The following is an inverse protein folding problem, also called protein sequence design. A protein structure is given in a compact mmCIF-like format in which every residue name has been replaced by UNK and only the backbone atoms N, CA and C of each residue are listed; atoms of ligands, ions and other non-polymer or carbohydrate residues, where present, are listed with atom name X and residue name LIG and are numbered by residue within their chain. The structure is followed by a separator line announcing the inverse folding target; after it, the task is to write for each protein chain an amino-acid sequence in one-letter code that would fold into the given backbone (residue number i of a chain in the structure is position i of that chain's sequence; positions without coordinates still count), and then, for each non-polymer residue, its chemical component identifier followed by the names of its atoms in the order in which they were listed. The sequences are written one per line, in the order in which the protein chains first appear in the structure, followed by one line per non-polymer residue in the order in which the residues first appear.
data_IF_109265098114
#
_entry.id   IF_109265098114
#
_cell.length_a   1.000
_cell.length_b   1.000
_cell.length_c   1.000
_cell.angle_alpha   90.00
_cell.angle_beta   90.00
_cell.angle_gamma   90.00
#
_symmetry.space_group_name_H-M   'P 1'
#
loop_
_entity.id
_entity.type
_entity.pdbx_description
1 polymer ?
#
# COMPACT_ATOMS: atom_id res chain seq x y z
N UNK A 1 94.18 9.01 14.33
CA UNK A 1 93.40 9.63 13.34
C UNK A 1 92.26 8.75 12.94
N UNK A 2 91.09 9.05 13.36
CA UNK A 2 90.01 8.21 13.51
C UNK A 2 88.64 9.07 12.53
N UNK A 3 88.71 9.01 11.32
CA UNK A 3 87.35 9.76 10.67
C UNK A 3 86.25 8.95 10.91
N UNK A 4 85.45 9.91 11.45
CA UNK A 4 83.84 9.42 11.80
C UNK A 4 83.36 8.98 10.85
N UNK A 5 82.21 8.60 10.67
CA UNK A 5 81.50 8.45 8.86
C UNK A 5 79.92 8.55 9.97
N UNK A 6 79.25 9.57 9.48
CA UNK A 6 77.48 10.16 9.94
C UNK A 6 77.35 9.08 9.12
N UNK A 7 75.94 7.99 9.67
CA UNK A 7 74.99 7.35 9.05
C UNK A 7 74.00 8.42 9.01
N UNK A 8 73.56 8.42 7.57
CA UNK A 8 72.27 9.61 7.30
C UNK A 8 71.13 8.52 7.30
N UNK A 9 69.90 8.60 8.15
CA UNK A 9 68.74 8.23 8.58
C UNK A 9 68.22 8.55 7.04
N UNK A 10 67.76 7.53 6.16
CA UNK A 10 66.37 8.18 5.05
C UNK A 10 65.38 7.76 5.70
N UNK A 11 64.53 8.64 6.39
CA UNK A 11 63.36 8.23 6.71
C UNK A 11 61.94 8.20 5.54
N UNK A 12 61.84 7.09 4.76
CA UNK A 12 61.03 6.93 3.33
C UNK A 12 59.26 7.02 3.80
N UNK A 13 58.70 7.89 4.40
CA UNK A 13 57.30 8.96 4.34
C UNK A 13 56.75 7.61 3.47
N UNK A 14 56.44 6.27 4.00
CA UNK A 14 55.50 6.25 2.83
C UNK A 14 53.86 6.90 2.92
N UNK A 15 53.02 7.63 1.68
CA UNK A 15 51.91 8.01 1.88
C UNK A 15 50.87 7.05 1.24
N UNK A 16 50.02 6.34 2.05
CA UNK A 16 49.60 5.31 2.32
C UNK A 16 47.87 6.56 0.80
N UNK A 17 47.88 6.65 0.09
CA UNK A 17 46.96 7.30 -0.63
C UNK A 17 45.56 6.60 -0.46
N UNK A 18 44.82 6.22 0.43
CA UNK A 18 43.83 5.54 0.43
C UNK A 18 42.49 6.35 -0.23
N UNK A 19 42.46 6.03 -1.41
CA UNK A 19 41.09 6.37 -2.65
C UNK A 19 40.14 5.37 -1.80
N UNK A 20 39.34 6.33 -1.49
CA UNK A 20 37.93 5.97 -0.62
C UNK A 20 37.05 6.11 -2.44
N UNK A 21 36.63 4.85 -2.49
CA UNK A 21 35.59 4.69 -3.76
C UNK A 21 34.42 5.23 -3.06
N UNK A 22 33.85 5.95 -3.09
CA UNK A 22 32.87 6.60 -3.05
C UNK A 22 31.94 5.69 -4.19
N UNK A 23 31.06 4.69 -2.98
CA UNK A 23 30.17 3.46 -4.02
C UNK A 23 29.10 4.67 -4.17
N UNK A 24 28.48 5.28 -4.93
CA UNK A 24 27.44 5.86 -5.55
C UNK A 24 26.17 4.79 -5.73
N UNK A 25 25.08 4.79 -4.83
CA UNK A 25 24.47 4.23 -4.99
C UNK A 25 23.58 4.57 -6.39
N UNK A 26 23.53 3.92 -7.63
CA UNK A 26 22.98 4.23 -8.52
C UNK A 26 21.30 3.86 -8.52
N UNK A 27 20.50 5.22 -7.94
CA UNK A 27 19.13 4.50 -7.59
C UNK A 27 18.93 4.43 -9.10
N UNK A 28 18.35 2.81 -9.61
CA UNK A 28 18.22 3.12 -10.64
C UNK A 28 16.77 3.64 -10.91
N UNK A 29 16.91 3.87 -12.44
CA UNK A 29 15.73 4.21 -12.73
C UNK A 29 14.29 4.38 -11.99
N UNK A 30 13.64 5.67 -11.63
CA UNK A 30 12.60 5.79 -11.06
C UNK A 30 11.72 5.12 -11.93
N UNK A 31 10.70 4.07 -11.19
CA UNK A 31 9.02 3.30 -12.01
C UNK A 31 8.48 4.87 -12.22
N UNK A 32 7.80 4.61 -13.78
CA UNK A 32 7.01 5.64 -14.06
C UNK A 32 5.50 5.39 -13.56
N UNK A 33 4.49 6.09 -12.66
CA UNK A 33 3.51 5.95 -12.62
C UNK A 33 2.19 5.01 -13.03
N UNK A 34 2.15 5.16 -14.42
CA UNK A 34 1.57 4.28 -15.34
C UNK A 34 2.42 2.63 -15.00
N UNK A 35 3.53 2.35 -15.40
CA UNK A 35 4.15 1.43 -15.45
C UNK A 35 3.89 0.44 -13.71
N UNK A 36 3.99 1.53 -12.51
CA UNK A 36 3.30 1.40 -11.69
C UNK A 36 2.53 0.45 -11.44
N UNK A 37 1.33 1.30 -12.19
CA UNK A 37 -0.49 0.99 -12.17
C UNK A 37 -0.43 -0.50 -12.70
N UNK A 38 -0.05 -0.26 -13.86
CA UNK A 38 0.19 -1.35 -15.04
C UNK A 38 0.41 -2.72 -14.21
N UNK A 39 1.60 -2.53 -13.43
CA UNK A 39 1.78 -4.04 -12.78
C UNK A 39 0.90 -4.10 -11.93
N UNK A 40 0.21 -3.37 -11.10
CA UNK A 40 -0.70 -3.56 -10.00
C UNK A 40 -1.86 -4.21 -10.29
N UNK A 41 -2.15 -3.97 -11.75
CA UNK A 41 -3.47 -4.45 -12.28
C UNK A 41 -3.09 -5.67 -12.44
N UNK A 42 -1.93 -6.02 -13.12
CA UNK A 42 -1.68 -7.39 -14.13
C UNK A 42 -1.41 -8.44 -12.76
N UNK A 43 -1.24 -7.67 -11.21
CA UNK A 43 -0.59 -8.74 -10.16
C UNK A 43 -2.38 -8.84 -9.61
N UNK A 44 -2.83 -7.74 -9.67
CA UNK A 44 -4.44 -8.18 -8.95
C UNK A 44 -5.27 -9.00 -10.46
N UNK A 45 -5.07 -9.28 -11.53
CA UNK A 45 -5.82 -9.88 -11.94
C UNK A 45 -5.25 -11.12 -11.64
N UNK A 46 -3.29 -11.75 -12.19
CA UNK A 46 -3.38 -12.75 -11.85
C UNK A 46 -3.76 -13.42 -10.76
N UNK A 47 -3.99 -12.55 -9.43
CA UNK A 47 -4.51 -13.13 -7.66
C UNK A 47 -6.18 -13.74 -8.14
N UNK A 48 -7.01 -12.67 -8.83
CA UNK A 48 -8.23 -13.32 -8.99
C UNK A 48 -8.61 -14.16 -9.80
N UNK A 49 -7.70 -13.90 -11.19
CA UNK A 49 -8.27 -15.50 -12.17
C UNK A 49 -7.38 -16.69 -11.67
N UNK A 50 -6.60 -16.80 -10.33
CA UNK A 50 -6.42 -17.85 -10.01
C UNK A 50 -7.71 -18.59 -9.45
N UNK A 51 -8.77 -19.79 -10.07
CA UNK A 51 -9.18 -20.81 -9.75
C UNK A 51 -9.14 -21.40 -8.71
N UNK A 52 -7.75 -22.21 -8.28
CA UNK A 52 -7.32 -22.79 -7.87
C UNK A 52 -6.99 -22.69 -6.29
N UNK A 53 -6.62 -21.40 -6.16
CA UNK A 53 -6.44 -20.73 -4.62
C UNK A 53 -7.72 -20.94 -3.81
N UNK A 54 -7.45 -21.08 -2.73
CA UNK A 54 -8.74 -21.39 -1.64
C UNK A 54 -9.08 -20.05 -1.32
N UNK A 55 -9.99 -19.56 -0.08
CA UNK A 55 -10.37 -18.14 0.13
C UNK A 55 -9.69 -17.27 0.92
N UNK A 56 -8.65 -18.41 1.86
CA UNK A 56 -7.42 -18.24 2.80
C UNK A 56 -6.31 -17.38 1.99
N UNK A 57 -5.90 -18.28 1.00
CA UNK A 57 -4.84 -17.43 -0.05
C UNK A 57 -5.35 -16.65 -0.85
N UNK A 58 -6.14 -16.76 -1.27
CA UNK A 58 -7.08 -15.25 -1.90
C UNK A 58 -7.23 -13.60 -0.98
N UNK A 59 -7.20 -13.99 0.16
CA UNK A 59 -7.03 -12.63 1.23
C UNK A 59 -5.99 -12.54 1.65
N UNK A 60 -4.86 -13.64 1.70
CA UNK A 60 -3.36 -13.39 2.26
C UNK A 60 -3.29 -12.82 0.87
N UNK A 61 -3.16 -12.93 -0.37
CA UNK A 61 -2.51 -12.72 -2.04
C UNK A 61 -3.44 -10.91 -1.78
N UNK A 62 -4.55 -10.51 -1.60
CA UNK A 62 -5.17 -9.55 -1.46
C UNK A 62 -4.49 -8.59 -0.17
N UNK A 63 -4.14 -8.92 0.84
CA UNK A 63 -3.65 -8.45 1.77
C UNK A 63 -1.99 -8.00 1.29
N UNK A 64 -0.57 -8.81 0.79
CA UNK A 64 0.32 -8.49 -0.04
C UNK A 64 0.26 -7.46 -1.07
N UNK A 65 -0.65 -7.44 -1.66
CA UNK A 65 -1.02 -6.59 -2.80
C UNK A 65 -1.34 -5.19 -2.02
N UNK A 66 -2.43 -5.26 -1.49
CA UNK A 66 -2.63 -3.80 -0.26
C UNK A 66 -1.21 -3.24 0.19
N UNK A 67 -0.59 -4.30 1.33
CA UNK A 67 0.26 -3.47 1.80
C UNK A 67 1.91 -2.99 1.08
N UNK A 68 1.87 -3.98 -0.13
CA UNK A 68 2.94 -3.37 -0.97
C UNK A 68 2.70 -2.34 -1.50
N UNK A 69 1.64 -2.11 -1.96
CA UNK A 69 0.85 -0.88 -2.91
C UNK A 69 0.45 -0.03 -2.88
N UNK A 70 0.20 -0.26 -1.99
CA UNK A 70 -0.81 1.09 -0.84
C UNK A 70 -0.19 2.30 0.30
N UNK A 71 -0.16 3.54 0.28
CA UNK A 71 0.31 4.27 1.28
C UNK A 71 -0.71 3.82 2.47
N UNK A 72 -1.02 2.85 2.92
CA UNK A 72 -1.89 2.48 4.43
C UNK A 72 -1.79 3.77 5.77
N UNK A 73 -0.56 3.92 5.79
CA UNK A 73 -0.31 4.97 7.05
C UNK A 73 -1.30 6.34 6.47
N UNK A 74 -0.67 6.73 5.29
CA UNK A 74 -0.94 7.71 5.06
C UNK A 74 -3.07 8.22 4.85
N UNK A 75 -3.36 6.91 4.41
CA UNK A 75 -5.28 6.35 3.99
C UNK A 75 -5.53 6.98 5.08
N UNK A 76 -5.18 5.55 6.52
CA UNK A 76 -5.47 5.70 8.30
C UNK A 76 -5.79 7.26 8.18
N UNK A 77 -4.33 7.96 8.69
CA UNK A 77 -4.67 9.60 8.84
C UNK A 77 -5.52 10.64 8.15
N UNK A 78 -6.13 10.28 6.40
CA UNK A 78 -7.24 10.46 6.10
C UNK A 78 -8.31 10.57 6.55
N UNK A 79 -8.72 9.08 6.61
CA UNK A 79 -9.50 8.52 6.52
C UNK A 79 -10.55 9.00 8.02
N UNK A 80 -9.60 8.76 8.83
CA UNK A 80 -9.82 9.29 10.08
C UNK A 80 -9.91 11.39 10.47
N UNK A 81 -8.96 11.49 9.76
CA UNK A 81 -8.96 13.04 9.81
C UNK A 81 -8.67 13.77 10.84
N UNK A 82 -9.61 14.66 11.85
CA UNK A 82 -9.59 15.02 13.19
C UNK A 82 -9.10 14.37 14.65
N UNK A 83 -10.16 12.44 13.90
CA UNK A 83 -9.87 11.93 15.33
C UNK A 83 -8.68 11.44 15.47
N UNK A 84 -7.61 11.11 14.23
CA UNK A 84 -6.49 10.48 14.26
C UNK A 84 -5.35 11.60 15.47
N UNK A 85 -6.03 12.80 15.21
CA UNK A 85 -4.73 13.70 16.07
C UNK A 85 -5.22 13.12 17.81
N UNK A 86 -6.64 13.10 18.39
CA UNK A 86 -7.18 12.79 19.73
C UNK A 86 -6.60 11.12 19.76
N UNK A 87 -6.42 10.79 19.01
CA UNK A 87 -6.02 8.91 19.21
C UNK A 87 -5.15 8.81 19.90
N UNK A 88 -4.95 8.15 20.54
CA UNK A 88 -3.36 7.48 21.67
C UNK A 88 -2.34 6.42 20.81
N UNK A 89 -1.34 6.47 20.51
CA UNK A 89 -0.44 5.83 19.72
C UNK A 89 -0.58 4.50 19.67
N UNK A 90 -1.74 3.40 20.96
CA UNK A 90 -2.17 2.44 20.09
C UNK A 90 -3.25 2.12 19.80
N UNK A 91 -4.02 3.45 20.08
CA UNK A 91 -5.32 3.48 19.14
C UNK A 91 -5.40 3.13 17.75
N UNK A 92 -4.09 4.40 16.99
CA UNK A 92 -3.52 4.52 16.06
C UNK A 92 -2.81 3.32 15.16
N UNK A 93 -2.07 2.61 15.81
CA UNK A 93 -1.99 1.28 15.64
C UNK A 93 -2.59 0.34 15.61
N UNK A 94 -3.67 0.05 16.28
CA UNK A 94 -4.77 -1.25 16.78
C UNK A 94 -5.95 -0.66 15.12
N UNK A 95 -5.97 0.74 14.72
CA UNK A 95 -7.21 1.01 14.51
C UNK A 95 -6.36 0.65 12.61
N UNK A 96 -5.02 0.46 12.45
CA UNK A 96 -4.61 0.58 11.48
C UNK A 96 -4.67 -0.99 10.80
N UNK A 97 -4.23 -1.32 11.84
CA UNK A 97 -3.84 -3.45 11.46
C UNK A 97 -5.88 -3.93 11.29
N UNK A 98 -6.91 -3.18 11.91
CA UNK A 98 -8.35 -3.56 11.66
C UNK A 98 -8.35 -3.01 10.62
N UNK A 99 -8.16 -1.99 10.08
CA UNK A 99 -8.46 -0.91 8.54
C UNK A 99 -8.07 -1.85 7.76
N UNK A 100 -6.75 -2.77 7.68
CA UNK A 100 -6.18 -3.49 6.59
C UNK A 100 -7.13 -4.45 6.88
N UNK A 101 -7.66 -5.54 7.72
CA UNK A 101 -8.29 -6.29 7.44
C UNK A 101 -9.86 -6.14 6.84
N UNK A 102 -10.98 -4.67 7.59
CA UNK A 102 -11.34 -4.62 7.06
C UNK A 102 -11.19 -4.02 5.38
N UNK A 103 -10.14 -3.79 4.55
CA UNK A 103 -10.37 -3.39 3.33
C UNK A 103 -10.12 -5.23 2.61
N UNK A 104 -9.45 -5.61 3.54
CA UNK A 104 -9.31 -7.26 2.77
C UNK A 104 -10.60 -8.16 2.76
N UNK A 105 -11.28 -7.84 3.86
CA UNK A 105 -12.34 -8.55 3.99
C UNK A 105 -13.84 -7.86 2.50
N UNK A 106 -13.83 -6.61 2.96
CA UNK A 106 -14.71 -6.24 2.44
C UNK A 106 -14.56 -5.97 0.53
N UNK A 107 -13.57 -5.40 0.20
CA UNK A 107 -13.30 -5.99 -0.99
C UNK A 107 -12.81 -6.72 -1.62
N UNK A 108 -12.41 -8.21 -0.53
CA UNK A 108 -12.21 -9.11 -1.18
C UNK A 108 -13.02 -9.91 -1.28
N UNK A 109 -14.57 -9.67 -0.99
CA UNK A 109 -15.84 -10.50 -1.45
C UNK A 109 -16.61 -9.92 -2.58
N UNK A 110 -15.74 -8.50 -2.58
CA UNK A 110 -16.46 -8.25 -4.56
C UNK A 110 -15.38 -8.31 -5.43
N UNK A 111 -14.53 -8.63 -4.94
CA UNK A 111 -13.52 -8.97 -5.90
C UNK A 111 -13.28 -10.51 -6.55
N UNK A 112 -13.80 -11.29 -5.82
CA UNK A 112 -13.77 -12.58 -5.53
C UNK A 112 -14.81 -13.31 -7.04
N UNK A 113 -15.43 -12.63 -6.90
CA UNK A 113 -16.55 -12.95 -8.34
C UNK A 113 -15.86 -12.36 -9.70
N UNK A 114 -14.64 -12.38 -9.66
CA UNK A 114 -13.75 -11.86 -11.16
C UNK A 114 -14.08 -13.10 -12.39
N UNK A 115 -14.65 -12.69 -13.62
CA UNK A 115 -15.54 -12.76 -14.61
C UNK A 115 -14.68 -13.05 -16.09
N UNK A 116 -13.22 -12.46 -15.70
CA UNK A 116 -12.81 -11.85 -16.88
C UNK A 116 -12.39 -10.34 -17.24
N UNK A 117 -12.50 -9.26 -16.60
CA UNK A 117 -12.23 -8.12 -16.42
C UNK A 117 -10.71 -7.61 -17.20
N UNK A 118 -11.20 -7.02 -18.34
CA UNK A 118 -9.96 -6.54 -18.61
C UNK A 118 -9.36 -4.40 -17.57
N UNK A 119 -8.27 -4.65 -17.50
CA UNK A 119 -7.65 -3.54 -16.87
C UNK A 119 -7.46 -2.61 -17.71
N UNK A 120 -7.62 -1.40 -18.47
CA UNK A 120 -6.97 -0.71 -19.57
C UNK A 120 -6.92 0.60 -18.84
N UNK A 121 -5.51 1.02 -18.91
CA UNK A 121 -4.81 2.45 -18.62
C UNK A 121 -5.77 3.50 -19.27
N UNK A 122 -5.38 4.76 -18.78
CA UNK A 122 -6.35 5.78 -19.83
C UNK A 122 -5.34 6.85 -19.42
N UNK A 123 -5.35 8.18 -19.41
CA UNK A 123 -4.81 9.49 -19.29
C UNK A 123 -4.26 9.35 -18.04
N UNK A 124 -3.21 10.16 -18.00
CA UNK A 124 -1.88 10.39 -16.79
C UNK A 124 -1.96 11.83 -16.75
N UNK A 125 -2.08 12.02 -15.37
CA UNK A 125 -1.54 13.65 -15.40
C UNK A 125 -1.01 13.50 -13.77
N UNK A 126 0.34 14.24 -13.93
CA UNK A 126 1.08 14.60 -13.01
C UNK A 126 0.82 16.01 -12.03
N UNK A 127 1.16 15.99 -11.22
CA UNK A 127 1.19 17.14 -10.44
C UNK A 127 2.32 17.42 -9.24
N UNK A 128 3.34 18.35 -9.70
CA UNK A 128 4.63 18.06 -9.57
C UNK A 128 5.17 16.71 -9.39
N UNK A 129 6.46 16.74 -8.68
CA UNK A 129 7.16 15.11 -8.86
C UNK A 129 7.03 14.28 -8.20
N UNK A 130 6.26 14.54 -6.97
CA UNK A 130 5.48 13.48 -6.28
C UNK A 130 4.04 13.03 -6.29
N UNK A 131 3.45 13.68 -6.86
CA UNK A 131 1.74 13.63 -7.30
C UNK A 131 1.35 12.71 -8.50
N UNK A 132 0.90 11.78 -8.60
CA UNK A 132 0.07 11.29 -10.02
C UNK A 132 -1.42 10.95 -10.06
N UNK A 133 -2.06 11.23 -11.04
CA UNK A 133 -3.62 11.11 -11.05
C UNK A 133 -3.42 10.01 -12.76
N UNK A 134 -3.99 9.01 -12.52
CA UNK A 134 -3.85 8.06 -13.44
C UNK A 134 -5.38 7.37 -13.76
N UNK A 135 -6.12 8.06 -14.73
CA UNK A 135 -7.50 7.25 -15.46
C UNK A 135 -7.36 5.82 -15.95
N UNK A 136 -8.47 4.84 -15.58
CA UNK A 136 -7.85 3.61 -15.73
C UNK A 136 -9.59 3.20 -16.08
N UNK A 137 -10.05 1.65 -17.16
CA UNK A 137 -11.60 1.15 -16.91
C UNK A 137 -10.79 -0.26 -16.61
N UNK A 138 -11.98 -0.69 -16.01
CA UNK A 138 -12.12 -1.92 -15.41
C UNK A 138 -13.24 -2.42 -16.78
N UNK A 139 -13.38 -2.95 -18.14
CA UNK A 139 -13.67 -3.82 -19.00
C UNK A 139 -14.19 -5.39 -18.84
N UNK A 140 -15.48 -4.86 -18.31
CA UNK A 140 -16.47 -6.54 -18.07
C UNK A 140 -16.44 -7.45 -18.81
N UNK A 141 -16.79 -8.30 -19.04
CA UNK A 141 -17.47 -9.14 -20.09
C UNK A 141 -19.17 -8.58 -20.38
N UNK A 142 -19.98 -8.32 -19.15
CA UNK A 142 -21.03 -7.70 -19.66
C UNK A 142 -21.90 -6.51 -18.23
N UNK A 143 -22.22 -5.55 -19.05
CA UNK A 143 -22.31 -4.36 -18.82
C UNK A 143 -21.36 -3.02 -18.99
N UNK A 144 -21.56 -1.94 -18.81
CA UNK A 144 -20.54 -0.62 -19.29
C UNK A 144 -19.42 -0.92 -18.18
N UNK A 145 -18.39 -0.48 -18.83
CA UNK A 145 -16.45 -0.49 -18.40
C UNK A 145 -17.56 0.09 -16.85
N UNK A 146 -16.35 0.15 -15.46
CA UNK A 146 -15.94 0.71 -14.90
C UNK A 146 -15.08 1.83 -14.79
N UNK A 147 -15.55 2.80 -14.42
CA UNK A 147 -14.30 3.83 -14.68
C UNK A 147 -13.57 4.12 -13.02
N UNK A 148 -12.20 4.06 -13.57
CA UNK A 148 -11.44 4.10 -12.06
C UNK A 148 -10.23 4.99 -12.10
N UNK A 149 -10.01 5.99 -11.09
CA UNK A 149 -9.18 6.81 -11.43
C UNK A 149 -7.89 6.41 -10.18
N UNK A 150 -7.31 6.65 -10.19
CA UNK A 150 -5.45 6.32 -9.17
C UNK A 150 -5.32 7.24 -8.88
N UNK A 151 -5.16 7.53 -7.19
CA UNK A 151 -4.23 8.94 -6.83
C UNK A 151 -3.00 8.36 -6.10
N UNK A 152 -1.80 8.72 -6.76
CA UNK A 152 -0.80 8.18 -6.59
C UNK A 152 0.06 9.06 -5.84
N UNK A 153 0.65 8.60 -4.87
CA UNK A 153 2.05 9.81 -3.85
C UNK A 153 3.67 8.85 -4.49
N UNK A 154 4.44 9.46 -4.28
CA UNK A 154 5.80 8.92 -4.67
C UNK A 154 5.96 9.27 -2.94
N UNK A 155 6.50 8.30 -2.26
CA UNK A 155 7.40 7.98 -1.15
C UNK A 155 8.90 7.53 -1.08
N UNK A 156 9.66 8.40 -1.00
CA UNK A 156 10.90 7.76 -0.97
C UNK A 156 11.79 6.92 -2.22
N UNK A 157 11.00 7.68 -3.01
CA UNK A 157 11.47 7.12 -4.83
C UNK A 157 10.42 6.12 -5.26
N UNK A 158 9.36 5.62 -4.20
CA UNK A 158 8.06 4.95 -4.46
C UNK A 158 6.56 4.95 -5.05
N UNK A 159 6.19 5.08 -6.21
CA UNK A 159 4.87 4.72 -6.15
C UNK A 159 4.19 4.43 -4.77
N UNK A 160 3.34 4.94 -4.29
CA UNK A 160 1.82 4.42 -3.50
C UNK A 160 0.78 5.07 -3.52
N UNK A 161 -0.07 4.41 -3.54
CA UNK A 161 -1.54 4.91 -3.90
C UNK A 161 -2.41 4.99 -2.72
N UNK A 162 -2.73 6.38 -2.79
CA UNK A 162 -3.23 6.86 -1.43
C UNK A 162 -4.83 7.15 -1.45
N UNK A 163 -5.06 7.48 -3.00
CA UNK A 163 -7.06 6.84 -2.89
C UNK A 163 -7.38 6.21 -4.75
N UNK A 164 -8.53 5.24 -4.66
CA UNK A 164 -9.19 5.02 -5.67
C UNK A 164 -10.32 5.97 -5.46
N UNK A 165 -10.55 6.22 -6.53
CA UNK A 165 -11.99 7.03 -7.42
C UNK A 165 -12.44 6.34 -8.44
N UNK A 166 -13.88 5.65 -7.52
CA UNK A 166 -14.68 4.66 -8.96
C UNK A 166 -16.20 5.63 -9.08
N UNK A 167 -16.00 5.84 -10.54
CA UNK A 167 -17.23 6.38 -11.06
C UNK A 167 -17.12 8.19 -10.09
N UNK A 168 -16.22 8.40 -10.03
CA UNK A 168 -16.21 10.28 -9.98
C UNK A 168 -16.08 9.85 -7.84
N UNK A 169 -16.18 8.90 -7.56
CA UNK A 169 -16.62 8.77 -5.92
C UNK A 169 -15.11 8.00 -5.31
N UNK A 170 -14.49 8.87 -4.62
CA UNK A 170 -12.86 9.23 -3.61
C UNK A 170 -13.33 8.15 -2.59
N UNK A 171 -13.07 6.60 -2.72
CA UNK A 171 -12.83 5.56 -1.73
C UNK A 171 -12.77 6.08 -0.30
N UNK A 172 -11.45 6.49 -0.44
CA UNK A 172 -10.94 7.58 0.67
C UNK A 172 -11.92 8.48 1.57
N UNK A 173 -12.66 9.24 0.98
CA UNK A 173 -13.64 10.32 1.32
C UNK A 173 -14.98 9.51 1.66
N UNK A 174 -15.12 8.65 1.25
CA UNK A 174 -16.32 7.59 1.75
C UNK A 174 -16.43 7.15 3.02
N UNK A 175 -14.86 6.28 3.04
CA UNK A 175 -14.77 5.65 4.39
C UNK A 175 -14.58 6.88 5.28
N UNK A 176 -13.95 7.67 4.97
CA UNK A 176 -13.91 8.98 6.08
C UNK A 176 -15.47 9.34 6.52
N UNK A 177 -16.05 9.15 6.10
CA UNK A 177 -17.89 9.91 6.22
C UNK A 177 -18.17 8.59 6.92
N UNK A 178 -18.18 7.41 6.62
CA UNK A 178 -19.10 6.24 7.36
C UNK A 178 -18.06 6.06 8.57
N UNK A 179 -16.62 6.11 9.01
CA UNK A 179 -15.71 5.99 9.65
C UNK A 179 -16.22 7.17 10.84
N UNK A 180 -16.51 8.81 10.30
CA UNK A 180 -16.56 9.62 11.12
C UNK A 180 -18.05 9.18 11.86
N UNK A 181 -19.02 8.90 11.08
CA UNK A 181 -20.43 8.50 11.60
C UNK A 181 -20.63 7.53 12.88
N UNK A 182 -19.64 6.57 12.33
CA UNK A 182 -19.46 6.01 13.84
C UNK A 182 -18.87 5.75 14.98
N UNK A 183 -17.51 6.62 14.71
CA UNK A 183 -17.08 7.48 16.20
C UNK A 183 -18.29 8.37 16.45
N UNK A 184 -18.72 9.57 15.90
CA UNK A 184 -19.86 10.21 16.52
C UNK A 184 -21.00 9.42 17.36
N UNK A 185 -21.30 7.78 16.76
CA UNK A 185 -22.43 7.45 17.52
C UNK A 185 -21.58 6.83 18.61
N UNK A 186 -20.34 6.17 18.59
CA UNK A 186 -19.39 6.50 19.78
C UNK A 186 -19.35 6.58 20.84
N UNK A 187 -19.65 8.33 21.10
CA UNK A 187 -19.55 9.46 21.74
C UNK A 187 -17.56 9.70 21.81
N UNK A 188 -17.81 9.98 20.04
CA UNK A 188 -16.46 10.56 19.24
C UNK A 188 -14.80 9.99 19.64
N UNK A 189 -14.90 8.57 20.19
CA UNK A 189 -13.88 7.86 20.53
C UNK A 189 -13.72 6.55 19.19
N UNK A 190 -12.11 6.45 19.10
CA UNK A 190 -11.57 5.98 17.88
C UNK A 190 -11.62 4.37 19.08
N UNK A 191 -11.49 4.29 20.09
CA UNK A 191 -12.04 2.72 20.66
C UNK A 191 -13.47 2.40 20.02
N UNK A 192 -14.43 3.46 20.13
CA UNK A 192 -15.85 2.76 19.46
C UNK A 192 -15.60 2.21 17.96
N UNK A 193 -15.05 2.65 17.12
CA UNK A 193 -14.77 2.63 15.77
C UNK A 193 -14.08 1.21 15.82
N UNK A 194 -13.07 0.59 16.45
CA UNK A 194 -11.97 0.04 16.59
C UNK A 194 -12.39 -1.60 17.10
N UNK A 195 -13.51 -1.49 17.91
CA UNK A 195 -14.31 -2.38 18.18
C UNK A 195 -15.31 -2.62 17.13
N UNK A 196 -16.13 -1.47 16.24
CA UNK A 196 -16.88 -2.21 15.35
C UNK A 196 -16.41 -3.05 14.37
N UNK A 197 -14.61 -2.08 13.78
CA UNK A 197 -13.84 -3.11 12.59
C UNK A 197 -13.37 -3.95 13.43
N UNK A 198 -13.09 -4.32 14.45
CA UNK A 198 -12.72 -5.70 15.39
C UNK A 198 -13.87 -6.83 15.21
N UNK A 199 -15.45 -6.69 15.33
CA UNK A 199 -16.77 -7.36 14.89
C UNK A 199 -16.55 -7.31 13.46
N UNK A 200 -16.81 -7.17 12.62
CA UNK A 200 -16.55 -7.36 11.64
C UNK A 200 -15.59 -8.11 10.91
N UNK A 201 -14.49 -7.81 11.30
CA UNK A 201 -13.21 -8.77 11.13
C UNK A 201 -13.60 -10.27 12.17
N UNK A 202 -14.58 -10.27 12.70
CA UNK A 202 -14.47 -11.90 13.48
C UNK A 202 -15.62 -12.32 12.77
N UNK A 203 -16.51 -11.54 12.55
CA UNK A 203 -17.49 -12.01 11.67
C UNK A 203 -17.35 -13.10 10.36
N UNK A 204 -16.05 -12.81 9.87
CA UNK A 204 -15.39 -13.35 8.58
C UNK A 204 -14.98 -14.96 9.29
N UNK A 205 -14.46 -15.04 10.63
CA UNK A 205 -13.42 -16.22 10.94
C UNK A 205 -15.03 -17.17 11.03
N UNK A 206 -15.53 -16.58 11.58
CA UNK A 206 -17.81 -17.37 11.21
C UNK A 206 -18.15 -17.73 10.08
N UNK A 207 -17.92 -16.93 9.15
CA UNK A 207 -18.26 -17.59 7.69
C UNK A 207 -17.74 -18.21 7.50
N UNK A 208 -16.07 -18.26 7.54
CA UNK A 208 -15.27 -19.01 6.67
C UNK A 208 -15.29 -20.38 7.02
N UNK A 209 -15.16 -20.80 8.64
CA UNK A 209 -15.45 -21.49 9.21
C UNK A 209 -16.58 -22.73 8.63
N UNK A 210 -18.00 -21.62 8.53
CA UNK A 210 -19.20 -22.42 8.51
C UNK A 210 -19.35 -22.97 6.91
N UNK A 211 -18.22 -21.99 6.03
CA UNK A 211 -17.95 -22.39 4.29
C UNK A 211 -16.78 -24.26 4.70
N UNK A 212 -16.18 -23.39 5.33
CA UNK A 212 -15.24 -25.10 5.24
C UNK A 212 -16.40 -26.39 6.12
N UNK A 213 -16.88 -25.81 7.22
CA UNK A 213 -17.56 -26.89 7.73
C UNK A 213 -18.59 -27.41 6.45
N UNK A 214 -19.08 -26.85 5.57
CA UNK A 214 -20.29 -27.25 4.80
C UNK A 214 -19.29 -28.29 3.51
N UNK A 215 -18.35 -27.95 3.53
CA UNK A 215 -17.30 -28.49 2.22
C UNK A 215 -16.79 -29.81 2.62
N UNK A 216 -16.24 -30.03 3.82
CA UNK A 216 -16.35 -31.38 4.54
C UNK A 216 -17.37 -32.26 4.57
#
# INVERSE_FOLDING_TARGET
MGTKIKMVSLWLSALVLTAGIAMQAHAGPKQSPDSFITAFGDQAIKLLSNSSSDAQERSQGLRRLLIKNFDVDFISRKVLARHWRKASVAERAEFRSLFEDYIVTVYGRRLGNYSGEEFKIGRIARKGDDQAYISSKIVRPEGPPVKVAWRLRDRDGQWRIVDIIVEGVSMALTQRSEFGAVIRKQGGKISGLNAKLRELAGDRDKVESKVAAKAS
#
